data_IF_075697171917
#
_entry.id   IF_075697171917
#
_cell.length_a   1.000
_cell.length_b   1.000
_cell.length_c   1.000
_cell.angle_alpha   90.00
_cell.angle_beta   90.00
_cell.angle_gamma   90.00
#
_symmetry.space_group_name_H-M   'P 1'
#
loop_
_entity.id
_entity.type
_entity.pdbx_description
1 polymer ?
#
# COMPACT_ATOMS: atom_id res chain seq x y z
N UNK A 1 -17.19 32.85 92.27
CA UNK A 1 -17.11 33.80 91.20
C UNK A 1 -15.96 33.51 90.28
N UNK A 2 -16.26 33.52 89.35
CA UNK A 2 -15.94 33.95 87.63
C UNK A 2 -16.00 32.66 86.72
N UNK A 3 -17.03 32.68 86.39
CA UNK A 3 -17.48 33.62 84.21
C UNK A 3 -16.92 32.64 83.72
N UNK A 4 -17.74 31.97 82.85
CA UNK A 4 -18.29 31.99 81.69
C UNK A 4 -17.90 31.66 80.73
N UNK A 5 -18.44 31.37 79.64
CA UNK A 5 -19.62 30.64 78.69
C UNK A 5 -19.27 29.79 77.49
N UNK A 6 -20.21 28.47 77.49
CA UNK A 6 -20.96 28.14 76.07
C UNK A 6 -20.35 28.09 75.21
N UNK A 7 -20.30 27.20 74.60
CA UNK A 7 -21.04 26.54 72.98
C UNK A 7 -20.34 26.67 72.29
N UNK A 8 -19.90 25.67 71.27
CA UNK A 8 -20.73 25.46 69.98
C UNK A 8 -19.95 25.10 68.62
N UNK A 9 -20.73 24.57 67.91
CA UNK A 9 -19.94 24.32 66.25
C UNK A 9 -19.07 23.47 66.24
N UNK A 10 -19.10 22.04 65.35
CA UNK A 10 -20.04 21.70 63.82
C UNK A 10 -19.35 21.34 62.86
N UNK A 11 -19.49 19.94 62.21
CA UNK A 11 -18.62 19.73 61.16
C UNK A 11 -18.04 20.50 60.26
N UNK A 12 -16.75 20.22 59.96
CA UNK A 12 -16.61 20.47 58.12
C UNK A 12 -15.79 19.45 58.04
N UNK A 13 -16.65 18.11 57.26
CA UNK A 13 -15.65 17.21 56.39
C UNK A 13 -14.77 17.95 55.09
N UNK A 14 -13.53 18.02 54.87
CA UNK A 14 -12.92 19.08 53.84
C UNK A 14 -12.81 17.69 52.71
N UNK A 15 -13.67 18.53 51.56
CA UNK A 15 -13.68 17.49 50.46
C UNK A 15 -12.35 18.02 49.89
N UNK A 16 -11.92 17.14 49.32
CA UNK A 16 -10.62 16.66 48.33
C UNK A 16 -11.64 16.88 47.13
N UNK A 17 -11.12 18.34 46.54
CA UNK A 17 -11.39 18.34 44.98
C UNK A 17 -9.99 18.00 44.09
N UNK A 18 -10.49 16.78 43.02
CA UNK A 18 -9.54 16.27 42.79
C UNK A 18 -9.53 17.27 40.91
N UNK A 19 -8.83 18.22 41.33
CA UNK A 19 -8.81 18.51 39.60
C UNK A 19 -8.25 17.58 38.61
N UNK A 20 -9.21 16.75 38.30
CA UNK A 20 -8.73 16.20 36.95
C UNK A 20 -9.18 17.22 35.77
N UNK A 21 -7.81 17.83 35.49
CA UNK A 21 -7.83 18.29 33.54
C UNK A 21 -7.21 17.15 32.58
N UNK A 22 -8.46 17.68 31.98
CA UNK A 22 -8.28 16.62 30.92
C UNK A 22 -7.17 16.64 30.19
N UNK A 23 -5.97 15.80 29.90
CA UNK A 23 -4.73 15.41 29.46
C UNK A 23 -5.19 15.60 28.29
N UNK A 24 -5.26 16.55 26.91
CA UNK A 24 -5.80 16.86 25.90
C UNK A 24 -4.71 16.38 25.21
N UNK A 25 -4.76 14.77 25.08
CA UNK A 25 -3.77 14.28 24.02
C UNK A 25 -3.89 14.38 22.28
N UNK A 26 -4.51 15.60 22.00
CA UNK A 26 -5.29 15.67 20.68
C UNK A 26 -4.15 16.05 19.38
N UNK A 27 -3.15 16.98 20.19
CA UNK A 27 -2.42 17.88 19.47
C UNK A 27 -0.57 17.55 18.67
N UNK A 28 -0.37 16.61 19.15
CA UNK A 28 1.08 16.48 18.80
C UNK A 28 1.17 15.33 17.80
N UNK A 29 -0.01 14.26 17.65
CA UNK A 29 -0.22 13.68 16.50
C UNK A 29 -0.84 14.09 15.31
N UNK A 30 -1.38 14.92 15.62
CA UNK A 30 -1.89 15.82 14.32
C UNK A 30 -1.45 16.50 13.64
N UNK A 31 -0.27 17.73 14.76
CA UNK A 31 0.70 18.33 14.40
C UNK A 31 1.47 17.34 13.57
N UNK A 32 2.41 16.16 14.37
CA UNK A 32 3.04 15.20 13.42
C UNK A 32 2.54 14.87 11.96
N UNK A 33 1.69 14.52 12.32
CA UNK A 33 0.81 13.47 10.98
C UNK A 33 0.51 14.80 9.77
N UNK A 34 0.32 15.90 9.94
CA UNK A 34 0.39 17.13 9.17
C UNK A 34 1.61 17.76 8.92
N UNK A 35 2.96 17.68 9.81
CA UNK A 35 4.55 17.73 9.17
C UNK A 35 4.91 16.87 8.00
N UNK A 36 4.02 15.14 8.50
CA UNK A 36 4.80 14.23 7.50
C UNK A 36 4.07 14.58 6.46
N UNK A 37 3.08 14.08 6.74
CA UNK A 37 2.07 14.39 4.79
C UNK A 37 2.53 15.69 4.39
N UNK A 38 2.70 16.92 5.06
CA UNK A 38 3.31 18.26 4.38
C UNK A 38 4.67 17.79 3.33
N UNK A 39 5.52 16.98 4.17
CA UNK A 39 7.00 16.65 4.01
C UNK A 39 6.59 15.33 2.53
N UNK A 40 5.77 14.66 2.72
CA UNK A 40 5.73 13.68 1.70
C UNK A 40 4.79 14.39 0.81
N UNK A 41 4.15 15.35 0.66
CA UNK A 41 3.10 15.39 -0.12
C UNK A 41 4.54 16.40 -1.14
N UNK A 42 5.30 17.44 -0.29
CA UNK A 42 6.41 18.08 -0.80
C UNK A 42 7.48 17.39 -1.71
N UNK A 43 7.47 16.12 -1.30
CA UNK A 43 8.82 15.03 -2.04
C UNK A 43 8.17 14.08 -3.19
N UNK A 44 6.74 13.84 -3.33
CA UNK A 44 6.36 13.01 -4.20
C UNK A 44 4.94 13.59 -4.98
N UNK A 45 4.37 14.22 -4.25
CA UNK A 45 3.54 15.17 -5.76
C UNK A 45 4.07 16.05 -6.47
N UNK A 46 4.95 16.79 -6.37
CA UNK A 46 5.60 17.52 -7.43
C UNK A 46 6.69 16.67 -9.23
N UNK A 47 6.94 15.60 -9.10
CA UNK A 47 7.68 15.19 -9.51
C UNK A 47 7.39 13.64 -10.52
N UNK A 48 6.83 12.98 -10.54
CA UNK A 48 6.50 11.59 -11.22
C UNK A 48 5.17 11.44 -11.72
N UNK A 49 4.79 11.97 -13.15
CA UNK A 49 4.20 11.72 -14.03
C UNK A 49 4.46 10.22 -14.21
N UNK A 50 3.11 9.64 -14.49
CA UNK A 50 3.81 7.95 -14.82
C UNK A 50 4.75 7.91 -16.58
N UNK A 51 5.59 7.12 -16.50
CA UNK A 51 6.35 7.25 -17.49
C UNK A 51 5.45 7.34 -19.00
N UNK A 52 5.47 7.64 -19.74
CA UNK A 52 4.84 7.82 -21.24
C UNK A 52 4.79 6.21 -21.61
N UNK A 53 3.84 5.46 -22.18
CA UNK A 53 2.08 6.08 -22.88
C UNK A 53 1.36 5.46 -21.70
N UNK A 54 1.60 4.97 -20.26
CA UNK A 54 1.21 4.71 -19.23
C UNK A 54 -0.05 5.81 -18.50
N UNK A 55 -0.80 5.23 -18.24
CA UNK A 55 -2.12 6.59 -17.31
C UNK A 55 -2.27 5.43 -15.92
N UNK A 56 -2.73 6.73 -15.51
CA UNK A 56 -2.85 5.79 -13.50
C UNK A 56 -4.39 5.22 -13.95
N UNK A 57 -5.08 4.69 -13.23
CA UNK A 57 -5.62 3.99 -13.22
C UNK A 57 -6.81 4.36 -12.20
N UNK A 58 -7.41 5.16 -12.25
CA UNK A 58 -8.91 6.00 -11.48
C UNK A 58 -9.24 4.94 -10.14
N UNK A 59 -8.78 5.41 -9.02
CA UNK A 59 -9.02 4.78 -7.66
C UNK A 59 -7.73 3.66 -7.42
N UNK A 60 -6.47 3.81 -8.18
CA UNK A 60 -5.57 2.59 -7.72
C UNK A 60 -5.04 2.57 -6.48
N UNK A 61 -4.97 4.41 -6.11
CA UNK A 61 -4.63 4.12 -4.63
C UNK A 61 -5.47 3.45 -3.82
N UNK A 62 -6.47 3.29 -3.93
CA UNK A 62 -7.44 2.67 -3.26
C UNK A 62 -7.75 1.74 -3.02
N UNK A 63 -7.75 0.81 -4.39
CA UNK A 63 -8.13 -0.75 -4.93
C UNK A 63 -6.99 -1.02 -4.66
N UNK A 64 -7.01 -2.30 -4.62
CA UNK A 64 -6.08 -3.54 -4.53
C UNK A 64 -5.35 -3.81 -6.39
N UNK A 65 -6.25 -3.29 -7.34
CA UNK A 65 -5.86 -3.85 -8.42
C UNK A 65 -4.84 -2.86 -9.44
N UNK A 66 -4.72 -2.64 -10.62
CA UNK A 66 -3.44 -2.43 -11.55
C UNK A 66 -3.74 -0.57 -11.65
N UNK A 67 -2.53 -0.46 -11.45
CA UNK A 67 -1.86 0.97 -11.09
C UNK A 67 -1.92 1.73 -12.05
N UNK A 68 -1.38 1.47 -13.45
CA UNK A 68 -0.89 1.83 -14.69
C UNK A 68 -1.13 0.95 -15.69
N UNK A 69 -2.47 1.32 -16.80
CA UNK A 69 -3.05 0.90 -17.76
C UNK A 69 -2.39 1.59 -18.86
N UNK A 70 -2.34 0.85 -20.55
CA UNK A 70 -1.69 1.27 -21.75
C UNK A 70 -2.70 0.72 -22.91
N UNK A 71 -2.83 0.97 -23.74
CA UNK A 71 -3.16 0.60 -25.33
C UNK A 71 -1.49 0.05 -25.92
N UNK A 72 -1.71 -0.92 -26.98
CA UNK A 72 -0.98 -1.19 -27.19
C UNK A 72 -1.40 -1.93 -28.90
N UNK A 73 -1.64 -0.81 -29.81
CA UNK A 73 -2.77 -1.87 -30.66
C UNK A 73 -4.19 -2.09 -30.05
N UNK A 74 -4.22 -3.30 -30.72
CA UNK A 74 -5.74 -3.77 -29.41
C UNK A 74 -5.72 -4.34 -28.80
N UNK A 75 -4.57 -4.27 -28.27
CA UNK A 75 -4.12 -5.14 -26.78
C UNK A 75 -4.05 -3.66 -25.52
N UNK A 76 -4.47 -4.15 -24.57
CA UNK A 76 -4.84 -3.49 -23.15
C UNK A 76 -4.11 -4.34 -21.93
N UNK A 77 -2.48 -3.29 -22.06
CA UNK A 77 -1.52 -3.44 -20.45
C UNK A 77 -2.54 -2.97 -19.60
N UNK A 78 -1.93 -4.05 -18.34
CA UNK A 78 -2.69 -3.54 -16.84
C UNK A 78 -1.33 -4.20 -16.17
N UNK A 79 -1.04 -2.98 -15.63
CA UNK A 79 0.54 -3.17 -14.21
C UNK A 79 -0.29 -2.96 -13.19
N UNK A 80 -0.18 -3.75 -12.24
CA UNK A 80 0.01 -3.88 -10.61
C UNK A 80 1.14 -3.76 -9.81
N UNK A 81 1.62 -3.39 -9.06
CA UNK A 81 2.82 -3.40 -8.70
C UNK A 81 2.45 -3.40 -6.95
N UNK A 82 3.70 -4.45 -6.28
CA UNK A 82 3.65 -4.96 -4.88
C UNK A 82 5.07 -5.03 -4.73
N UNK A 83 5.56 -4.66 -3.12
CA UNK A 83 6.67 -5.22 -2.66
C UNK A 83 6.62 -6.45 -1.77
N UNK A 84 7.10 -7.34 -2.00
CA UNK A 84 7.24 -8.50 -0.77
C UNK A 84 7.90 -7.84 0.62
N UNK A 85 6.63 -8.47 1.07
CA UNK A 85 6.89 -7.62 2.30
C UNK A 85 7.86 -8.84 3.39
N UNK A 86 8.57 -7.84 3.84
CA UNK A 86 9.59 -8.64 4.86
C UNK A 86 8.34 -9.46 6.00
N UNK A 87 8.67 -10.25 5.87
CA UNK A 87 7.12 -10.86 7.21
C UNK A 87 8.15 -11.53 7.90
N UNK A 88 9.55 -11.83 7.35
CA UNK A 88 10.39 -12.26 8.36
C UNK A 88 10.96 -10.81 9.75
N UNK A 89 10.61 -10.68 10.39
CA UNK A 89 11.51 -9.25 11.42
C UNK A 89 12.32 -10.50 12.21
N UNK A 90 13.63 -10.27 11.44
CA UNK A 90 15.20 -10.62 11.79
C UNK A 90 16.19 -11.13 11.22
N UNK A 91 15.66 -11.23 9.91
CA UNK A 91 17.18 -11.70 9.09
C UNK A 91 17.11 -10.65 7.42
N UNK A 92 17.48 -9.70 7.88
CA UNK A 92 18.56 -8.74 6.91
C UNK A 92 19.26 -7.69 7.54
N UNK A 93 20.45 -7.88 7.23
CA UNK A 93 21.25 -7.45 7.60
C UNK A 93 20.74 -5.48 7.37
N UNK A 94 21.59 -5.46 9.10
CA UNK A 94 21.43 -3.57 8.94
C UNK A 94 22.37 -3.13 7.53
N UNK A 95 22.30 -3.05 6.21
CA UNK A 95 22.76 -2.41 5.57
C UNK A 95 21.76 -2.07 4.60
N UNK A 96 22.00 -0.28 4.85
CA UNK A 96 21.32 0.67 4.42
C UNK A 96 21.01 0.85 2.90
N UNK A 97 20.03 0.16 2.52
CA UNK A 97 20.01 -0.68 1.16
C UNK A 97 18.44 -0.83 0.75
N UNK A 98 17.13 0.04 1.49
CA UNK A 98 16.22 -0.06 1.58
C UNK A 98 15.47 -1.42 -0.06
N UNK A 99 14.81 -2.51 0.61
CA UNK A 99 13.97 -3.38 -0.91
C UNK A 99 14.23 -2.97 -1.93
N UNK A 100 15.15 -2.55 -2.90
CA UNK A 100 14.78 -1.88 -4.45
C UNK A 100 14.51 -2.86 -5.19
N UNK A 101 13.59 -3.83 -5.10
CA UNK A 101 12.79 -4.88 -5.52
C UNK A 101 11.41 -4.30 -5.50
N UNK A 102 10.42 -4.38 -6.92
CA UNK A 102 9.55 -3.98 -6.66
C UNK A 102 9.13 -5.58 -7.80
N UNK A 103 7.87 -5.95 -7.83
CA UNK A 103 6.92 -7.34 -8.06
C UNK A 103 6.21 -6.29 -8.88
N UNK A 104 6.21 -6.48 -10.29
CA UNK A 104 4.86 -6.25 -11.27
C UNK A 104 4.27 -7.55 -11.79
N UNK A 105 3.30 -6.99 -11.42
CA UNK A 105 2.22 -7.86 -12.44
C UNK A 105 1.33 -8.03 -13.54
N UNK A 106 2.00 -7.65 -14.57
CA UNK A 106 1.37 -7.28 -16.18
C UNK A 106 0.41 -8.31 -16.50
N UNK A 107 -0.57 -8.03 -16.58
CA UNK A 107 -1.81 -8.56 -17.76
C UNK A 107 -1.72 -8.05 -19.05
N UNK A 108 -1.10 -8.94 -20.05
CA UNK A 108 -1.70 -8.41 -21.79
C UNK A 108 -3.17 -8.81 -22.09
N UNK A 109 -3.75 -8.03 -22.21
CA UNK A 109 -5.56 -8.88 -22.68
C UNK A 109 -5.60 -8.15 -24.04
N UNK A 110 -6.06 -9.24 -25.01
CA UNK A 110 -6.40 -8.73 -26.74
C UNK A 110 -8.06 -9.42 -26.52
N UNK A 111 -8.76 -8.36 -27.59
CA UNK A 111 -10.08 -8.20 -27.34
C UNK A 111 -10.51 -9.64 -28.18
N UNK A 112 -12.05 -9.68 -27.69
CA UNK A 112 -12.14 -11.54 -27.75
C UNK A 112 -11.77 -12.54 -27.24
N UNK A 113 -10.56 -12.34 -26.36
CA UNK A 113 -10.03 -13.33 -25.43
C UNK A 113 -10.71 -13.56 -24.15
N UNK A 114 -10.73 -14.51 -23.48
CA UNK A 114 -11.46 -14.82 -22.46
C UNK A 114 -10.32 -14.69 -21.28
N UNK A 115 -8.91 -14.74 -21.42
CA UNK A 115 -7.94 -15.08 -21.05
C UNK A 115 -6.53 -13.60 -21.46
N UNK A 116 -6.01 -13.74 -20.64
CA UNK A 116 -4.51 -12.38 -20.73
C UNK A 116 -3.48 -12.90 -20.52
N UNK A 117 -3.04 -12.76 -21.07
CA UNK A 117 -1.41 -13.33 -20.61
C UNK A 117 -0.25 -12.57 -19.72
N UNK A 118 -0.23 -13.17 -18.61
CA UNK A 118 0.23 -12.56 -17.26
C UNK A 118 2.02 -13.22 -17.08
N UNK A 119 2.24 -11.80 -16.88
CA UNK A 119 3.64 -12.00 -16.64
C UNK A 119 3.98 -10.80 -15.00
N UNK A 120 4.61 -12.04 -14.38
CA UNK A 120 5.56 -11.97 -13.14
C UNK A 120 6.65 -11.38 -13.36
N UNK A 121 6.93 -10.08 -12.87
CA UNK A 121 8.63 -9.34 -13.66
C UNK A 121 9.19 -8.77 -11.95
N UNK A 122 10.49 -9.04 -12.02
CA UNK A 122 11.28 -8.29 -11.07
C UNK A 122 12.13 -7.02 -11.92
N UNK A 123 11.37 -6.10 -10.96
CA UNK A 123 11.93 -4.73 -11.31
C UNK A 123 12.92 -3.92 -10.05
N UNK A 124 14.08 -3.34 -10.97
CA UNK A 124 14.89 -2.72 -10.17
C UNK A 124 15.38 -1.80 -10.61
N UNK A 125 15.85 -0.75 -9.89
CA UNK A 125 16.14 0.71 -10.48
C UNK A 125 17.02 0.82 -11.62
N UNK A 126 17.93 0.09 -12.04
CA UNK A 126 18.49 -0.12 -13.07
C UNK A 126 18.17 -1.54 -14.31
N UNK A 127 17.70 -2.17 -13.84
CA UNK A 127 17.42 -3.48 -14.33
C UNK A 127 16.20 -3.97 -14.50
N UNK A 128 15.41 -5.21 -15.55
CA UNK A 128 14.41 -6.22 -14.97
C UNK A 128 14.51 -7.54 -15.39
N UNK A 129 13.58 -8.26 -14.88
CA UNK A 129 13.56 -9.68 -15.17
C UNK A 129 12.09 -10.42 -15.21
N UNK A 130 12.12 -11.18 -16.04
CA UNK A 130 10.71 -12.35 -15.90
C UNK A 130 11.04 -13.06 -15.11
N UNK A 131 9.68 -13.38 -14.20
CA UNK A 131 10.08 -14.30 -13.15
C UNK A 131 9.70 -15.52 -13.57
N UNK A 132 7.89 -15.48 -14.14
CA UNK A 132 7.35 -16.16 -14.97
C UNK A 132 6.22 -15.89 -15.82
N UNK A 133 5.75 -16.72 -16.59
CA UNK A 133 4.57 -16.42 -17.55
C UNK A 133 3.52 -17.35 -17.73
N UNK A 134 2.82 -17.10 -17.47
CA UNK A 134 1.02 -17.44 -17.18
C UNK A 134 -0.31 -17.13 -18.46
N UNK A 135 -1.12 -17.90 -18.61
CA UNK A 135 -2.46 -17.76 -18.85
C UNK A 135 -3.36 -17.53 -17.66
N UNK A 136 -4.29 -16.32 -17.84
CA UNK A 136 -4.95 -15.69 -16.44
C UNK A 136 -6.31 -15.83 -17.22
N UNK A 137 -7.54 -15.43 -16.35
CA UNK A 137 -8.69 -15.33 -16.75
C UNK A 137 -8.61 -13.83 -16.69
N UNK A 138 -9.49 -13.01 -17.22
CA UNK A 138 -9.60 -11.85 -17.89
C UNK A 138 -10.69 -11.35 -16.58
N UNK A 139 -10.28 -11.60 -15.20
CA UNK A 139 -11.56 -11.46 -14.60
C UNK A 139 -11.01 -10.01 -13.77
N UNK A 140 -12.47 -9.26 -13.82
CA UNK A 140 -12.66 -7.90 -13.73
C UNK A 140 -12.73 -7.20 -12.20
N UNK A 141 -12.41 -8.35 -11.13
CA UNK A 141 -12.35 -8.25 -10.17
C UNK A 141 -11.72 -8.93 -9.02
N UNK A 142 -10.93 -10.09 -9.30
CA UNK A 142 -10.68 -10.78 -8.41
C UNK A 142 -8.91 -10.79 -7.89
N UNK A 143 -8.59 -10.12 -7.08
CA UNK A 143 -6.90 -9.76 -7.02
C UNK A 143 -6.26 -10.91 -7.58
N UNK A 144 -4.75 -10.89 -6.67
CA UNK A 144 -3.60 -11.63 -7.34
C UNK A 144 -4.13 -13.08 -7.05
N UNK A 145 -5.36 -13.88 -6.72
CA UNK A 145 -5.39 -15.36 -6.05
C UNK A 145 -5.13 -15.95 -7.39
N UNK A 146 -4.10 -16.73 -6.99
CA UNK A 146 -4.17 -18.06 -8.71
C UNK A 146 -4.69 -18.82 -8.05
N UNK A 147 -5.99 -19.31 -8.93
CA UNK A 147 -6.90 -20.90 -9.36
C UNK A 147 -5.17 -21.78 -8.78
N UNK A 148 -5.34 -22.21 -7.51
CA UNK A 148 -4.13 -23.56 -7.84
C UNK A 148 -4.19 -24.79 -8.76
N UNK A 149 -5.12 -24.90 -9.10
CA UNK A 149 -5.71 -25.48 -10.35
C UNK A 149 -5.38 -25.50 -11.59
N UNK A 150 -5.01 -24.34 -11.81
CA UNK A 150 -4.33 -23.77 -13.34
C UNK A 150 -2.83 -23.78 -13.12
N UNK A 151 -2.83 -24.17 -14.99
CA UNK A 151 -1.42 -24.36 -14.92
C UNK A 151 -0.66 -22.69 -15.12
N UNK A 152 0.40 -22.74 -14.41
CA UNK A 152 1.13 -21.72 -14.28
C UNK A 152 1.89 -21.15 -15.13
N UNK A 153 2.06 -22.15 -16.11
CA UNK A 153 3.42 -22.09 -17.40
C UNK A 153 4.69 -22.81 -16.14
N UNK A 154 5.80 -23.13 -17.43
CA UNK A 154 6.96 -23.89 -16.95
C UNK A 154 7.86 -23.08 -16.25
N UNK A 155 8.37 -23.93 -15.38
CA UNK A 155 10.02 -22.74 -14.93
C UNK A 155 10.34 -21.88 -16.29
N UNK A 156 10.61 -20.64 -15.72
CA UNK A 156 11.10 -19.93 -16.73
C UNK A 156 12.73 -19.96 -17.14
N UNK A 157 13.16 -20.17 -16.07
CA UNK A 157 14.98 -20.88 -16.72
C UNK A 157 14.99 -22.08 -17.32
N UNK A 158 14.07 -22.94 -17.71
CA UNK A 158 13.99 -24.02 -18.16
C UNK A 158 13.43 -23.76 -20.04
N UNK A 159 13.00 -22.62 -20.11
CA UNK A 159 12.48 -22.19 -21.13
C UNK A 159 13.77 -22.01 -21.90
N UNK A 160 14.41 -22.69 -23.07
CA UNK A 160 14.91 -22.22 -24.54
C UNK A 160 15.30 -20.81 -24.29
N UNK A 161 16.64 -20.04 -24.91
CA UNK A 161 17.51 -18.90 -24.64
C UNK A 161 16.43 -18.02 -25.65
N UNK A 162 16.59 -18.30 -26.82
CA UNK A 162 15.90 -17.59 -27.71
C UNK A 162 14.16 -17.14 -27.84
N UNK A 163 13.46 -18.44 -27.05
CA UNK A 163 12.13 -17.90 -26.51
C UNK A 163 12.31 -16.85 -24.98
N UNK A 164 12.76 -17.24 -24.51
CA UNK A 164 13.11 -16.04 -23.46
C UNK A 164 13.69 -14.76 -24.19
N UNK A 165 14.28 -14.57 -24.74
CA UNK A 165 14.57 -13.47 -25.95
C UNK A 165 13.88 -13.22 -26.13
N UNK A 166 12.89 -13.73 -26.87
CA UNK A 166 10.86 -13.24 -27.34
C UNK A 166 10.34 -12.69 -26.65
N UNK A 167 10.09 -13.87 -25.39
CA UNK A 167 9.26 -12.87 -24.42
C UNK A 167 9.60 -11.62 -23.47
N UNK A 168 11.20 -12.01 -23.37
CA UNK A 168 11.75 -10.28 -23.26
C UNK A 168 11.67 -9.38 -24.43
N UNK A 169 11.81 -9.16 -25.80
CA UNK A 169 11.48 -8.44 -26.41
C UNK A 169 9.88 -7.71 -26.82
N UNK A 170 8.95 -8.99 -26.50
CA UNK A 170 7.48 -9.17 -26.36
C UNK A 170 6.77 -7.90 -25.27
N UNK A 171 7.57 -8.39 -24.01
CA UNK A 171 6.96 -7.19 -22.70
C UNK A 171 7.44 -5.82 -23.09
N UNK A 172 9.00 -6.05 -23.83
CA UNK A 172 9.51 -4.92 -23.51
C UNK A 172 9.01 -3.72 -24.50
N UNK A 173 8.19 -4.39 -25.69
CA UNK A 173 7.76 -3.43 -26.59
C UNK A 173 6.27 -2.85 -26.02
N UNK A 174 5.96 -3.69 -25.20
CA UNK A 174 4.56 -3.13 -23.98
C UNK A 174 5.12 -2.32 -23.43
N UNK A 175 6.17 -1.27 -23.36
CA UNK A 175 6.64 -0.53 -22.40
C UNK A 175 7.23 -1.11 -20.79
N UNK A 176 7.11 -2.69 -20.48
CA UNK A 176 7.51 -2.70 -19.43
C UNK A 176 9.55 -2.50 -19.43
N UNK A 177 9.73 -1.59 -18.98
CA UNK A 177 11.34 -1.61 -18.57
C UNK A 177 11.62 -0.63 -17.01
N UNK A 178 12.74 -0.97 -16.65
CA UNK A 178 13.37 0.26 -15.77
C UNK A 178 12.85 1.24 -15.53
N UNK A 179 12.89 2.31 -16.62
CA UNK A 179 12.34 3.49 -16.08
C UNK A 179 10.77 3.50 -15.59
N UNK A 180 10.11 2.54 -15.28
CA UNK A 180 8.81 2.43 -14.72
C UNK A 180 9.11 2.43 -12.78
N UNK A 181 10.47 2.60 -12.27
CA UNK A 181 10.94 2.27 -11.24
C UNK A 181 10.94 3.29 -10.77
N UNK A 182 11.06 4.29 -11.22
CA UNK A 182 10.66 5.55 -10.16
C UNK A 182 9.83 6.15 -9.79
N UNK A 183 8.84 5.85 -10.76
CA UNK A 183 7.37 6.45 -10.79
C UNK A 183 6.59 4.89 -9.43
N UNK A 184 6.65 3.83 -9.55
CA UNK A 184 5.99 3.21 -9.37
C UNK A 184 6.23 2.84 -7.68
N UNK A 185 7.98 2.85 -6.90
CA UNK A 185 8.31 3.33 -6.13
C UNK A 185 7.50 4.24 -5.15
N UNK A 186 7.79 5.37 -5.98
CA UNK A 186 7.56 6.68 -5.23
C UNK A 186 5.11 6.30 -4.82
N UNK A 187 4.87 5.65 -6.08
CA UNK A 187 2.94 5.34 -5.91
C UNK A 187 3.15 4.60 -4.87
N UNK A 188 3.78 3.33 -4.37
CA UNK A 188 3.95 2.56 -3.45
C UNK A 188 3.99 3.21 -2.27
N UNK A 189 4.84 4.17 -1.89
CA UNK A 189 5.25 4.89 -0.89
C UNK A 189 3.95 5.40 -0.24
N UNK A 190 2.86 6.53 -1.24
CA UNK A 190 2.04 7.36 -1.78
C UNK A 190 0.96 6.25 -0.36
N UNK A 191 0.56 5.26 -1.19
CA UNK A 191 -0.40 4.05 -1.03
C UNK A 191 -0.39 3.27 0.35
N UNK A 192 0.85 3.20 0.50
CA UNK A 192 0.89 2.33 2.11
C UNK A 192 0.70 3.61 3.08
N UNK A 193 1.14 4.74 2.51
CA UNK A 193 0.93 5.71 3.66
C UNK A 193 -0.55 6.10 4.02
N UNK A 194 -1.62 6.03 2.85
CA UNK A 194 -2.78 6.12 2.50
C UNK A 194 -3.27 4.95 3.24
N UNK A 195 -3.25 3.79 3.16
CA UNK A 195 -3.63 2.69 3.66
C UNK A 195 -3.89 2.49 5.05
N UNK A 196 -2.52 3.00 5.70
CA UNK A 196 -2.13 2.89 7.07
C UNK A 196 -3.14 3.93 7.78
N UNK A 197 -3.22 5.37 6.99
CA UNK A 197 -4.17 6.06 7.89
C UNK A 197 -5.59 5.99 7.76
N UNK A 198 -5.70 5.03 6.89
CA UNK A 198 -6.90 4.89 6.55
C UNK A 198 -7.24 3.36 7.21
N UNK A 199 -6.35 2.46 7.93
CA UNK A 199 -6.27 1.58 8.94
C UNK A 199 -6.67 1.85 10.16
N UNK A 200 -5.60 3.32 10.51
CA UNK A 200 -5.88 3.32 11.91
C UNK A 200 -7.22 4.41 12.39
N UNK A 201 -7.66 5.24 11.42
CA UNK A 201 -9.30 5.10 11.51
C UNK A 201 -10.22 4.21 11.37
N UNK A 202 -9.97 3.03 11.15
CA UNK A 202 -10.67 2.46 10.76
C UNK A 202 -10.84 1.42 12.21
N UNK A 203 -9.31 0.96 12.57
CA UNK A 203 -9.73 0.65 13.66
C UNK A 203 -9.73 1.35 15.42
N UNK A 204 -9.42 2.73 14.75
CA UNK A 204 -9.89 3.74 16.08
C UNK A 204 -11.42 4.08 16.03
N UNK A 205 -12.49 3.58 15.06
CA UNK A 205 -13.49 3.90 14.88
C UNK A 205 -14.55 2.40 15.30
N UNK A 206 -13.50 1.07 15.22
CA UNK A 206 -14.43 -0.12 15.77
C UNK A 206 -14.18 0.03 17.29
N UNK A 207 -13.01 0.30 17.91
CA UNK A 207 -12.82 0.63 19.46
C UNK A 207 -13.76 1.36 20.06
N UNK A 208 -13.50 2.52 19.17
CA UNK A 208 -14.84 3.79 20.04
C UNK A 208 -15.77 3.69 20.24
N UNK A 209 -16.49 2.76 19.32
CA UNK A 209 -18.01 2.42 19.22
C UNK A 209 -18.50 1.89 20.12
N UNK A 210 -18.83 2.65 20.99
CA UNK A 210 -20.18 2.34 22.40
C UNK A 210 -20.67 0.96 22.20
N UNK A 211 -21.07 0.43 23.08
CA UNK A 211 -21.86 -1.00 23.10
C UNK A 211 -23.34 0.17 23.03
N UNK A 212 -24.15 -0.02 21.98
CA UNK A 212 -25.45 1.28 22.36
C UNK A 212 -25.86 -0.08 23.65
N UNK A 213 -26.95 0.80 24.80
CA UNK A 213 -27.37 0.06 25.54
C UNK A 213 -28.69 -0.72 25.19
N UNK A 214 -28.54 -1.70 25.41
CA UNK A 214 -29.73 -2.85 25.38
C UNK A 214 -30.20 -2.50 26.77
N UNK A 215 -31.32 -1.78 27.05
CA UNK A 215 -31.71 -2.29 28.49
C UNK A 215 -33.81 -2.49 27.91
#
# INVERSE_FOLDING_TARGET
MWRTAVAGGGAALQSWRRVTSPRRFSSVSTAVNSIVLRSLKEHYLEKVSPPSPFTVVKGALESGGPVLKRMYGDEEISISVMRLANIIPGEGDEDDGGINQLFLHVDVAKPGQMNALHFLCGLYPDAWAIHSVSMRPKAESSGFIVDPNKYSGPIFQDIGEGMRDTLHGYIEARGINENLFPFLQAWLYVKDHRQLMHWFKSVGSFINRKQGSEA
#
